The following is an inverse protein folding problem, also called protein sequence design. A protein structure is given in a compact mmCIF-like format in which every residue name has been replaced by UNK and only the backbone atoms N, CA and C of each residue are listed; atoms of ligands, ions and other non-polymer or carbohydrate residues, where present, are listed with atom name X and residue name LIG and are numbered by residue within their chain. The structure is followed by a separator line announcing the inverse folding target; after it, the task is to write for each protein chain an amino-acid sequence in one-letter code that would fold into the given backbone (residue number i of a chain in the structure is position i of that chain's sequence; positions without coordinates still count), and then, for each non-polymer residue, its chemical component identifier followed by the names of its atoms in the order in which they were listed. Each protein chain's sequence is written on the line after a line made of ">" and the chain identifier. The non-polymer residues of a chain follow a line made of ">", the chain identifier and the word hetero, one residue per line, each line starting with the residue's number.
data_IF_202512558344
#
_entry.id   IF_202512558344
#
_cell.length_a   1.000
_cell.length_b   1.000
_cell.length_c   1.000
_cell.angle_alpha   90.00
_cell.angle_beta   90.00
_cell.angle_gamma   90.00
#
_symmetry.space_group_name_H-M   'P 1'
#
loop_
_entity.id
_entity.type
_entity.pdbx_description
1 polymer ?
#
# COMPACT_ATOMS: atom_id res chain seq x y z
N UNK A 1 16.61 -7.78 -2.00
CA UNK A 1 16.54 -6.03 -2.54
C UNK A 1 16.92 -6.45 -4.07
N UNK A 2 16.03 -5.73 -5.15
CA UNK A 2 16.48 -5.70 -6.34
C UNK A 2 16.12 -4.33 -7.06
N UNK A 3 17.12 -3.80 -8.19
CA UNK A 3 16.64 -2.96 -8.70
C UNK A 3 15.26 -3.02 -9.78
N UNK A 4 14.43 -2.28 -10.32
CA UNK A 4 13.61 -2.49 -10.69
C UNK A 4 13.49 -0.64 -12.13
N UNK A 5 13.58 -0.88 -13.04
CA UNK A 5 12.99 0.39 -14.17
C UNK A 5 11.59 0.65 -14.14
N UNK A 6 11.45 1.61 -13.56
CA UNK A 6 9.90 1.70 -13.52
C UNK A 6 9.56 2.42 -15.01
N UNK A 7 8.00 2.69 -15.60
CA UNK A 7 8.03 2.37 -17.15
C UNK A 7 8.10 4.45 -17.38
N UNK A 8 8.69 5.11 -16.50
CA UNK A 8 8.35 6.64 -16.63
C UNK A 8 10.34 6.57 -16.63
N UNK A 9 10.96 5.41 -16.47
CA UNK A 9 12.39 5.64 -16.67
C UNK A 9 12.94 5.51 -15.46
N UNK A 10 12.64 5.73 -14.51
CA UNK A 10 13.21 5.74 -12.89
C UNK A 10 13.73 4.39 -12.66
N UNK A 11 15.23 4.77 -11.84
CA UNK A 11 15.04 3.25 -11.01
C UNK A 11 14.46 3.20 -9.78
N UNK A 12 14.04 2.00 -9.17
CA UNK A 12 13.94 2.28 -8.20
C UNK A 12 13.94 0.71 -7.05
N UNK A 13 14.28 1.46 -5.86
CA UNK A 13 14.63 -0.10 -4.65
C UNK A 13 13.44 -0.87 -4.69
N UNK A 14 13.43 -2.35 -4.87
CA UNK A 14 12.27 -3.40 -4.57
C UNK A 14 12.55 -4.31 -3.59
N UNK A 15 12.31 -4.35 -2.65
CA UNK A 15 12.45 -5.76 -1.76
C UNK A 15 11.15 -6.56 -1.96
N UNK A 16 11.70 -8.09 -2.61
CA UNK A 16 11.04 -9.06 -2.90
C UNK A 16 10.44 -9.77 -1.33
N UNK A 17 9.22 -9.29 -0.65
CA UNK A 17 8.75 -9.90 0.39
C UNK A 17 8.16 -11.15 -0.43
N UNK A 18 8.11 -12.05 -1.27
CA UNK A 18 6.87 -12.91 -1.46
C UNK A 18 6.89 -14.16 -0.97
N UNK A 19 7.84 -14.41 -0.03
CA UNK A 19 8.31 -15.68 0.78
C UNK A 19 8.04 -15.15 2.60
N UNK A 20 8.18 -13.70 2.53
CA UNK A 20 7.85 -13.47 3.56
C UNK A 20 6.11 -13.69 3.58
N UNK A 21 5.56 -12.66 2.72
CA UNK A 21 4.03 -12.33 2.50
C UNK A 21 3.50 -13.94 2.87
N UNK A 22 4.15 -14.90 1.98
CA UNK A 22 3.73 -16.78 2.34
C UNK A 22 3.50 -16.77 3.59
N UNK A 23 4.30 -16.68 4.57
CA UNK A 23 3.80 -17.09 5.72
C UNK A 23 3.23 -16.04 6.62
N UNK A 24 3.10 -14.56 6.60
CA UNK A 24 2.77 -13.61 7.01
C UNK A 24 1.43 -13.89 7.29
N UNK A 25 0.57 -13.88 8.23
CA UNK A 25 -1.08 -14.12 8.58
C UNK A 25 -1.66 -12.57 7.67
N UNK A 26 -2.82 -13.03 6.57
CA UNK A 26 -3.51 -11.65 5.97
C UNK A 26 -4.02 -11.03 6.80
N UNK A 27 -3.91 -9.70 6.32
CA UNK A 27 -4.63 -8.60 7.08
C UNK A 27 -6.69 -8.55 7.41
N UNK A 28 -6.86 -8.84 8.26
CA UNK A 28 -8.17 -9.16 8.55
C UNK A 28 -9.18 -8.35 8.09
N UNK A 29 -8.26 -6.77 7.93
CA UNK A 29 -9.36 -5.36 7.38
C UNK A 29 -9.53 -5.41 5.69
N UNK A 30 -10.66 -6.38 5.24
CA UNK A 30 -10.74 -5.91 3.85
C UNK A 30 -10.94 -4.95 2.99
N UNK A 31 -10.35 -4.57 2.07
CA UNK A 31 -10.65 -3.35 1.46
C UNK A 31 -11.94 -3.05 1.00
N UNK A 32 -11.96 -1.81 1.19
CA UNK A 32 -13.93 -2.03 1.08
C UNK A 32 -13.80 -1.88 -0.62
N UNK A 33 -15.37 -2.34 -0.97
CA UNK A 33 -15.81 -2.33 -2.19
C UNK A 33 -15.98 -1.28 -2.91
N UNK A 34 -15.50 -1.39 -4.17
CA UNK A 34 -15.36 0.38 -5.21
C UNK A 34 -16.62 0.56 -5.20
N UNK A 35 -17.44 -0.20 -5.58
CA UNK A 35 -19.22 0.70 -5.78
C UNK A 35 -19.47 0.94 -4.71
N UNK A 36 -19.48 0.86 -3.81
CA UNK A 36 -19.70 0.64 -2.05
C UNK A 36 -19.26 2.24 -1.90
N UNK A 37 -18.29 2.51 -2.26
CA UNK A 37 -17.31 3.77 -2.42
C UNK A 37 -17.68 4.44 -2.97
N UNK A 38 -17.81 4.20 -4.63
CA UNK A 38 -19.09 5.42 -5.34
C UNK A 38 -20.06 5.63 -5.20
N UNK A 39 -21.20 4.93 -4.66
CA UNK A 39 -22.60 4.81 -4.28
C UNK A 39 -22.52 5.64 -3.12
N UNK A 40 -21.63 5.62 -2.16
CA UNK A 40 -21.92 6.87 -0.96
C UNK A 40 -20.79 7.92 -1.05
N UNK A 41 -20.41 8.08 -2.48
CA UNK A 41 -19.86 9.41 -3.04
C UNK A 41 -20.89 10.42 -4.01
N UNK A 42 -21.42 9.26 -4.33
CA UNK A 42 -22.57 9.95 -5.29
C UNK A 42 -23.39 10.85 -4.63
N UNK A 43 -23.91 11.90 -5.78
CA UNK A 43 -24.85 12.79 -4.52
C UNK A 43 -24.26 14.52 -4.35
N UNK A 44 -23.16 14.49 -3.83
CA UNK A 44 -22.21 15.10 -3.09
C UNK A 44 -21.67 15.97 -4.38
N UNK A 45 -22.00 17.32 -4.44
CA UNK A 45 -21.81 18.92 -5.36
C UNK A 45 -20.40 19.09 -5.82
N UNK A 46 -19.42 18.44 -4.86
CA UNK A 46 -18.76 18.57 -4.61
C UNK A 46 -17.35 17.60 -4.37
N UNK A 47 -16.24 16.74 -4.61
CA UNK A 47 -15.43 16.08 -4.26
C UNK A 47 -13.79 16.51 -3.98
N UNK A 48 -13.34 16.28 -2.85
CA UNK A 48 -11.67 16.87 -3.02
C UNK A 48 -11.25 15.37 -2.43
N UNK A 49 -10.06 15.48 -3.40
CA UNK A 49 -9.30 14.23 -3.22
C UNK A 49 -8.14 14.41 -2.58
N UNK A 50 -7.38 13.69 -1.95
CA UNK A 50 -5.71 13.41 -1.36
C UNK A 50 -5.01 12.58 -1.43
N UNK A 51 -3.78 13.11 -2.30
CA UNK A 51 -2.95 12.26 -3.07
C UNK A 51 -1.82 11.15 -1.46
N UNK A 52 -2.10 10.22 -1.15
CA UNK A 52 -0.95 9.16 0.06
C UNK A 52 -0.15 8.91 -0.37
N UNK A 53 0.49 9.15 -1.79
CA UNK A 53 2.20 8.46 -2.08
C UNK A 53 2.50 8.09 -1.36
N UNK A 54 3.16 8.60 -0.04
CA UNK A 54 4.03 8.41 0.60
C UNK A 54 3.23 7.36 2.16
N UNK A 55 1.87 6.96 1.81
CA UNK A 55 1.48 6.89 2.87
C UNK A 55 1.77 5.70 3.83
N UNK A 56 2.50 4.54 3.01
CA UNK A 56 3.31 3.29 3.88
C UNK A 56 3.67 3.89 4.33
N UNK A 57 4.89 5.01 4.39
CA UNK A 57 6.29 5.52 4.95
C UNK A 57 6.12 5.83 5.85
N UNK A 58 4.69 6.38 6.18
CA UNK A 58 4.63 7.40 7.31
C UNK A 58 3.83 6.61 8.85
N UNK A 59 3.73 4.82 8.27
CA UNK A 59 3.50 3.76 9.68
C UNK A 59 4.29 3.69 10.15
N UNK A 60 4.40 3.49 11.21
CA UNK A 60 5.56 2.88 11.71
C UNK A 60 5.35 1.51 11.97
N UNK A 61 6.53 0.51 11.84
CA UNK A 61 6.52 -1.15 11.87
C UNK A 61 6.75 -0.67 13.64
N UNK A 62 6.16 -1.99 14.07
CA UNK A 62 6.16 -2.53 15.26
C UNK A 62 7.69 -2.85 15.58
N UNK A 63 8.60 -2.40 16.65
CA UNK A 63 9.82 -2.45 17.04
C UNK A 63 10.70 -3.99 16.68
N UNK A 64 9.46 -4.82 16.97
CA UNK A 64 9.74 -6.26 17.11
C UNK A 64 9.63 -7.01 15.57
N UNK A 65 9.30 -6.62 14.56
CA UNK A 65 8.90 -7.05 13.42
C UNK A 65 10.07 -6.08 12.35
N UNK A 66 10.45 -5.21 12.81
CA UNK A 66 11.30 -4.53 11.88
C UNK A 66 12.46 -5.46 11.22
N UNK A 67 12.88 -5.98 11.88
CA UNK A 67 14.25 -7.12 11.82
C UNK A 67 13.53 -8.35 10.27
N UNK A 68 11.78 -8.37 10.92
CA UNK A 68 11.97 -9.59 9.52
C UNK A 68 11.34 -8.80 8.04
N UNK A 69 11.59 -7.89 8.44
CA UNK A 69 11.49 -7.03 6.79
C UNK A 69 12.69 -6.47 5.78
N UNK A 70 14.13 -7.40 6.36
CA UNK A 70 15.20 -7.02 5.82
C UNK A 70 16.10 -7.73 4.94
#
# INVERSE_FOLDING_TARGET
>A
MVMVEKANGKWCMCTDYTDLNNVCPKDPYLLPNIDQLVDGASGFALLSFMDAYLSYNQIKMHPQDEAKTS
#
